data_IF_553907954171
#
_entry.id   IF_553907954171
#
_cell.length_a   1.000
_cell.length_b   1.000
_cell.length_c   1.000
_cell.angle_alpha   90.00
_cell.angle_beta   90.00
_cell.angle_gamma   90.00
#
_symmetry.space_group_name_H-M   'P 1'
#
loop_
_entity.id
_entity.type
_entity.pdbx_description
1 polymer ?
#
# COMPACT_ATOMS: atom_id res chain seq x y z
N UNK A 1 -0.80 18.24 -13.64
CA UNK A 1 -0.97 17.79 -14.66
C UNK A 1 -1.16 16.60 -15.34
N UNK A 2 -0.11 15.83 -14.95
CA UNK A 2 0.09 14.52 -15.14
C UNK A 2 -0.98 13.42 -14.78
N UNK A 3 -1.38 13.72 -13.37
CA UNK A 3 -2.04 12.64 -12.50
C UNK A 3 -3.66 12.49 -13.33
N UNK A 4 -3.65 13.99 -13.96
CA UNK A 4 -5.77 13.93 -14.22
C UNK A 4 -5.80 13.37 -15.74
N UNK A 5 -4.49 13.57 -16.79
CA UNK A 5 -4.15 12.84 -17.56
C UNK A 5 -4.39 11.52 -17.86
N UNK A 6 -4.17 10.88 -16.39
CA UNK A 6 -4.04 9.58 -16.48
C UNK A 6 -5.06 8.87 -15.58
N UNK A 7 -5.99 10.19 -15.29
CA UNK A 7 -7.35 9.58 -14.67
C UNK A 7 -6.86 9.22 -12.94
N UNK A 8 -5.79 9.02 -12.62
CA UNK A 8 -5.18 8.47 -11.69
C UNK A 8 -6.08 9.48 -10.10
N UNK A 9 -6.54 8.57 -9.41
CA UNK A 9 -7.14 8.80 -8.38
C UNK A 9 -6.29 8.66 -6.64
N UNK A 10 -5.02 7.99 -6.94
CA UNK A 10 -4.12 7.55 -5.93
C UNK A 10 -2.75 8.82 -6.51
N UNK A 11 -2.42 9.48 -5.64
CA UNK A 11 -0.82 9.53 -5.31
C UNK A 11 0.22 9.38 -4.87
N UNK A 12 0.90 8.42 -5.24
CA UNK A 12 1.84 7.69 -4.00
C UNK A 12 3.38 8.92 -3.60
N UNK A 13 3.27 8.67 -2.65
CA UNK A 13 4.97 9.55 -2.08
C UNK A 13 5.79 8.04 -1.16
N UNK A 14 6.75 7.59 -1.93
CA UNK A 14 7.65 7.07 -1.29
C UNK A 14 8.57 7.59 -0.38
N UNK A 15 9.09 7.67 0.35
CA UNK A 15 10.48 7.98 1.12
C UNK A 15 11.38 7.15 1.13
N UNK A 16 12.76 7.87 0.67
CA UNK A 16 13.83 6.40 0.77
C UNK A 16 14.28 6.45 2.38
N UNK A 17 15.09 5.25 2.36
CA UNK A 17 15.49 4.86 3.69
C UNK A 17 15.51 5.60 4.88
N UNK A 18 16.74 6.68 4.20
CA UNK A 18 17.08 7.93 4.98
C UNK A 18 16.15 9.27 5.98
N UNK A 19 15.08 8.98 4.94
CA UNK A 19 14.26 9.86 5.56
C UNK A 19 13.64 8.98 6.91
N UNK A 20 13.84 9.07 8.02
CA UNK A 20 14.01 8.54 8.95
C UNK A 20 12.94 9.38 10.05
N UNK A 21 12.33 8.73 11.39
CA UNK A 21 11.22 9.34 12.20
C UNK A 21 12.21 10.30 12.80
N UNK A 22 12.67 11.17 12.52
CA UNK A 22 13.05 12.27 13.11
C UNK A 22 12.73 13.58 12.80
N UNK A 23 12.05 14.48 14.21
CA UNK A 23 11.63 15.88 14.46
C UNK A 23 11.55 16.78 13.41
N UNK A 24 13.03 16.92 12.31
CA UNK A 24 12.86 17.43 10.95
C UNK A 24 12.38 16.95 10.50
N UNK A 25 12.26 15.40 9.45
CA UNK A 25 11.86 15.20 8.98
C UNK A 25 10.07 14.92 8.94
N UNK A 26 9.55 14.61 10.67
CA UNK A 26 8.37 14.87 10.95
C UNK A 26 7.56 16.71 10.53
N UNK A 27 8.52 17.29 10.76
CA UNK A 27 8.20 18.62 10.36
C UNK A 27 7.94 19.23 9.02
N UNK A 28 9.22 18.58 8.50
CA UNK A 28 8.99 18.75 6.82
C UNK A 28 8.20 17.93 6.11
N UNK A 29 7.16 16.49 6.46
CA UNK A 29 6.84 16.04 5.57
C UNK A 29 5.42 16.76 6.17
N UNK A 30 5.01 17.31 7.27
CA UNK A 30 3.71 18.22 7.49
C UNK A 30 3.50 19.25 6.71
N UNK A 31 4.75 20.18 6.95
CA UNK A 31 4.71 21.28 5.70
C UNK A 31 4.61 20.66 4.53
N UNK A 32 5.20 20.15 3.70
CA UNK A 32 4.80 19.70 2.64
C UNK A 32 3.69 19.15 2.33
N UNK A 33 2.64 17.74 2.90
CA UNK A 33 1.36 17.58 2.29
C UNK A 33 0.30 18.46 3.26
N UNK A 34 0.62 19.67 4.08
CA UNK A 34 -0.03 20.31 4.44
C UNK A 34 -0.44 21.82 3.25
N UNK A 35 0.64 21.77 2.13
CA UNK A 35 0.60 22.80 1.17
C UNK A 35 0.49 22.49 0.06
N UNK A 36 0.98 21.24 -0.13
CA UNK A 36 0.11 20.35 -1.80
C UNK A 36 -0.82 20.36 -1.82
N UNK A 37 -1.65 20.73 -3.33
CA UNK A 37 -2.72 20.53 -3.87
C UNK A 37 -2.78 19.41 -4.38
N UNK A 38 -4.58 18.72 -3.26
CA UNK A 38 -4.76 17.48 -3.29
C UNK A 38 -5.63 17.34 -4.92
N UNK A 39 -6.22 18.07 -5.58
CA UNK A 39 -7.26 18.25 -6.79
C UNK A 39 -7.91 17.32 -6.93
N UNK A 40 -8.78 16.39 -6.13
CA UNK A 40 -9.29 15.42 -5.80
C UNK A 40 -8.31 14.07 -5.55
N UNK A 41 -7.55 14.40 -5.91
CA UNK A 41 -6.37 12.98 -5.44
C UNK A 41 -6.45 12.19 -4.22
N UNK A 42 -6.45 11.23 -3.87
CA UNK A 42 -6.03 10.64 -2.73
C UNK A 42 -4.44 10.36 -2.40
N UNK A 43 -4.37 11.15 -1.48
CA UNK A 43 -2.39 10.99 -1.17
C UNK A 43 -1.98 9.65 -0.57
N UNK A 44 -1.54 9.18 -0.67
CA UNK A 44 -0.77 7.65 -0.41
C UNK A 44 0.65 7.64 0.13
N UNK A 45 0.90 7.21 1.29
CA UNK A 45 2.61 7.31 1.94
C UNK A 45 2.87 6.37 2.21
N UNK A 46 4.02 5.65 1.49
CA UNK A 46 4.54 4.51 1.68
C UNK A 46 6.02 5.05 2.82
N UNK A 47 6.05 5.14 4.11
CA UNK A 47 6.99 5.07 4.72
C UNK A 47 8.34 4.18 4.72
N UNK A 48 9.77 4.51 4.27
CA UNK A 48 11.12 3.29 4.64
C UNK A 48 11.67 4.01 5.71
N UNK A 49 12.46 2.64 6.45
CA UNK A 49 13.09 2.94 7.40
C UNK A 49 12.07 2.71 9.04
N UNK A 50 12.82 2.63 9.73
CA UNK A 50 11.82 2.78 11.19
C UNK A 50 11.01 3.21 12.24
N UNK A 51 9.86 3.70 11.14
CA UNK A 51 8.79 4.94 11.74
C UNK A 51 8.09 3.61 12.57
N UNK A 52 7.73 4.37 13.90
CA UNK A 52 7.24 3.70 14.76
C UNK A 52 5.42 3.61 14.40
N UNK A 53 5.07 2.37 14.47
CA UNK A 53 3.39 2.75 13.98
C UNK A 53 2.48 3.69 14.47
N UNK A 54 2.94 3.83 15.95
CA UNK A 54 2.07 5.04 16.05
C UNK A 54 2.01 6.27 15.83
N UNK A 55 3.29 6.80 15.67
CA UNK A 55 3.75 8.06 14.46
C UNK A 55 3.13 7.86 12.95
N UNK A 56 3.71 6.42 12.64
CA UNK A 56 2.36 6.18 11.24
C UNK A 56 1.01 6.76 11.35
N UNK A 57 0.59 6.16 11.85
CA UNK A 57 -0.94 6.48 12.24
C UNK A 57 -1.15 7.54 12.49
N UNK A 58 -0.61 8.48 13.45
CA UNK A 58 -1.19 9.88 13.35
C UNK A 58 -1.13 10.71 12.31
N UNK A 59 0.51 10.73 11.57
CA UNK A 59 0.78 11.24 10.26
C UNK A 59 -0.25 10.71 9.54
N UNK A 60 -0.63 9.49 8.80
CA UNK A 60 -1.83 8.98 7.77
C UNK A 60 -3.11 9.83 8.48
N UNK A 61 -3.66 9.96 9.29
CA UNK A 61 -4.74 10.02 10.07
C UNK A 61 -4.53 12.33 10.01
N UNK A 62 -3.88 12.79 10.65
CA UNK A 62 -3.36 14.05 10.23
C UNK A 62 -3.71 15.11 9.12
N UNK A 63 -2.93 14.53 8.53
CA UNK A 63 -2.73 14.22 7.00
C UNK A 63 -3.61 13.73 6.10
N UNK A 64 -4.43 13.06 6.20
CA UNK A 64 -5.20 12.50 5.13
C UNK A 64 -5.02 12.00 3.95
N UNK A 65 -3.93 10.94 4.55
CA UNK A 65 -3.45 10.33 3.73
C UNK A 65 -3.50 8.52 3.97
N UNK A 66 -3.41 7.59 2.85
CA UNK A 66 -3.41 6.54 2.78
C UNK A 66 -2.01 5.82 3.67
N UNK A 67 -2.29 5.03 4.49
CA UNK A 67 -0.81 4.47 4.40
C UNK A 67 -0.94 2.81 3.09
N UNK A 68 0.59 2.66 2.81
CA UNK A 68 0.85 2.11 1.75
C UNK A 68 2.50 1.20 2.67
N UNK A 69 1.68 -0.08 2.47
CA UNK A 69 2.22 -0.90 2.91
C UNK A 69 2.69 -2.44 2.12
N UNK A 70 3.46 -3.26 2.60
CA UNK A 70 3.36 -4.51 2.45
C UNK A 70 2.76 -5.26 3.28
N UNK A 71 1.88 -5.84 3.19
CA UNK A 71 0.92 -6.34 3.74
C UNK A 71 1.79 -7.81 4.64
N UNK A 72 2.30 -8.30 4.24
CA UNK A 72 3.76 -9.75 4.78
C UNK A 72 4.41 -9.00 5.47
N UNK A 73 4.68 -7.79 5.59
CA UNK A 73 5.45 -7.28 6.42
C UNK A 73 4.82 -6.46 7.31
N UNK A 74 3.90 -5.42 7.46
CA UNK A 74 2.99 -4.43 8.43
C UNK A 74 1.86 -4.90 7.99
N UNK A 75 0.91 -4.28 8.99
CA UNK A 75 0.07 -4.27 9.17
C UNK A 75 -0.60 -2.71 8.51
N UNK A 76 -1.65 -2.35 7.78
CA UNK A 76 -2.29 -1.28 7.10
C UNK A 76 -2.88 -0.41 8.14
N UNK A 77 -1.88 0.65 8.77
CA UNK A 77 -2.60 1.19 10.02
C UNK A 77 -3.19 2.26 9.56
N UNK A 78 -3.93 2.98 8.75
CA UNK A 78 -4.83 4.27 8.13
C UNK A 78 -5.20 4.26 6.53
N UNK A 79 -6.29 5.19 6.31
CA UNK A 79 -6.47 5.49 5.30
C UNK A 79 -7.45 4.27 4.25
N UNK A 80 -8.36 4.53 3.34
CA UNK A 80 -9.45 3.73 2.75
C UNK A 80 -9.16 4.52 1.28
N UNK A 81 -9.49 3.54 0.18
CA UNK A 81 -9.45 2.14 0.15
C UNK A 81 -7.97 1.93 0.79
N UNK A 82 -8.14 0.64 1.41
CA UNK A 82 -6.16 0.22 1.58
C UNK A 82 -5.42 -0.16 0.42
N UNK A 83 -4.24 0.17 0.62
CA UNK A 83 -3.45 0.44 -0.36
C UNK A 83 -1.96 -0.63 -0.16
N UNK A 84 -1.81 -1.74 -0.83
CA UNK A 84 -1.05 -2.81 -0.61
C UNK A 84 -0.29 -2.57 -1.44
N UNK A 85 1.15 -2.56 -1.34
CA UNK A 85 2.49 -2.71 -2.65
C UNK A 85 3.50 -3.41 -2.27
N UNK A 86 3.36 -4.92 -3.29
CA UNK A 86 4.12 -6.22 -2.83
C UNK A 86 5.29 -6.17 -3.56
N UNK A 87 6.75 -6.33 -3.01
CA UNK A 87 8.23 -5.88 -3.14
C UNK A 87 8.98 -7.38 -3.24
N UNK A 88 7.97 -8.12 -3.31
CA UNK A 88 8.69 -9.92 -2.89
C UNK A 88 9.00 -10.44 -1.76
N UNK A 89 8.22 -11.72 -1.25
CA UNK A 89 8.92 -12.14 0.04
C UNK A 89 10.40 -12.25 0.29
N UNK A 90 10.90 -12.51 -0.81
CA UNK A 90 12.60 -12.36 -0.52
C UNK A 90 13.66 -11.68 -0.90
N UNK A 91 12.55 -10.59 -1.79
CA UNK A 91 13.10 -9.35 -2.25
C UNK A 91 12.84 -9.24 -4.01
N UNK A 92 13.45 -9.07 -4.82
CA UNK A 92 12.55 -8.28 -5.79
C UNK A 92 12.33 -9.03 -6.75
N UNK A 93 13.47 -10.29 -7.08
CA UNK A 93 13.52 -11.32 -7.89
C UNK A 93 12.52 -12.14 -7.54
N UNK A 94 11.85 -12.67 -6.22
CA UNK A 94 10.76 -13.39 -6.15
C UNK A 94 9.51 -13.52 -6.36
N UNK A 95 9.23 -14.49 -6.79
CA UNK A 95 7.43 -14.59 -7.47
C UNK A 95 6.66 -15.23 -6.16
N UNK A 96 5.63 -14.91 -6.56
CA UNK A 96 4.49 -15.54 -5.05
C UNK A 96 4.26 -16.84 -5.33
N UNK A 97 3.96 -17.61 -4.18
CA UNK A 97 3.40 -18.79 -4.43
C UNK A 97 1.97 -18.50 -4.44
N UNK A 98 1.23 -19.54 -5.02
CA UNK A 98 -0.50 -19.64 -4.80
C UNK A 98 -0.51 -19.66 -3.12
N UNK A 99 0.03 -19.97 -2.09
CA UNK A 99 -0.47 -20.25 -0.63
C UNK A 99 -0.10 -18.39 -0.47
N UNK A 100 0.92 -17.86 -0.46
CA UNK A 100 0.94 -16.23 -0.51
C UNK A 100 -0.56 -16.02 -1.23
N UNK A 101 -0.66 -16.14 -2.30
CA UNK A 101 -1.97 -15.34 -2.84
C UNK A 101 -3.47 -15.64 -2.50
N UNK A 102 -3.49 -16.43 -2.04
CA UNK A 102 -4.55 -16.64 -1.54
C UNK A 102 -4.01 -15.99 0.51
N UNK A 103 -2.88 -15.97 0.96
CA UNK A 103 -2.86 -15.54 2.07
C UNK A 103 -3.33 -13.77 1.70
N UNK A 104 -3.01 -13.35 0.36
CA UNK A 104 -3.14 -11.89 0.45
C UNK A 104 -4.27 -11.59 0.37
N UNK A 105 -5.27 -12.71 -0.47
CA UNK A 105 -6.91 -12.25 -0.69
C UNK A 105 -7.48 -12.81 0.96
N UNK A 106 -7.13 -12.93 1.44
CA UNK A 106 -7.15 -13.20 2.39
C UNK A 106 -7.33 -11.96 3.61
N UNK A 107 -6.29 -11.12 3.40
CA UNK A 107 -5.67 -9.88 3.98
C UNK A 107 -6.91 -8.68 3.16
N UNK A 108 -7.13 -9.07 2.16
CA UNK A 108 -8.08 -8.08 1.30
C UNK A 108 -9.38 -7.68 1.96
N UNK A 109 -10.10 -7.26 2.93
CA UNK A 109 -11.01 -6.88 3.46
C UNK A 109 -11.87 -5.45 2.90
N UNK A 110 -12.64 -5.77 2.20
CA UNK A 110 -13.25 -4.21 1.50
C UNK A 110 -13.04 -3.65 0.18
N UNK A 111 -12.57 -2.37 0.02
CA UNK A 111 -11.87 -1.78 -1.22
C UNK A 111 -10.80 -1.71 -0.66
N UNK A 112 -9.64 -2.89 -1.39
CA UNK A 112 -8.31 -2.34 -1.50
C UNK A 112 -7.52 -2.71 -3.06
N UNK A 113 -6.58 -1.60 -2.73
CA UNK A 113 -5.29 -1.49 -4.15
C UNK A 113 -4.66 -2.78 -3.87
N UNK A 114 -3.92 -2.83 -4.86
CA UNK A 114 -2.93 -4.47 -4.66
C UNK A 114 -2.34 -4.04 -5.69
N UNK A 115 -0.74 -3.39 -5.77
CA UNK A 115 0.21 -3.35 -6.76
C UNK A 115 1.47 -4.61 -6.30
N UNK A 116 1.62 -5.22 -7.31
CA UNK A 116 2.43 -6.17 -7.50
C UNK A 116 3.75 -5.16 -8.12
N UNK A 117 5.20 -5.36 -7.46
CA UNK A 117 6.57 -4.40 -7.62
C UNK A 117 7.41 -5.00 -7.96
N UNK A 118 7.57 -6.48 -8.00
CA UNK A 118 8.64 -7.73 -8.11
C UNK A 118 8.54 -7.88 -9.81
N UNK A 119 9.84 -8.42 -10.10
CA UNK A 119 10.20 -8.72 -11.39
C UNK A 119 9.26 -9.62 -11.55
N UNK A 120 8.07 -10.81 -11.45
CA UNK A 120 7.26 -11.42 -12.24
C UNK A 120 5.87 -10.49 -11.65
N UNK A 121 5.88 -9.23 -11.55
CA UNK A 121 4.62 -8.52 -11.08
C UNK A 121 3.16 -8.51 -12.52
N UNK A 122 3.80 -9.30 -13.42
CA UNK A 122 1.97 -8.94 -14.43
C UNK A 122 1.54 -10.50 -14.13
N UNK A 123 2.44 -11.25 -14.09
CA UNK A 123 2.23 -12.67 -13.93
C UNK A 123 1.23 -12.96 -12.41
N UNK A 124 1.87 -12.35 -11.46
CA UNK A 124 1.48 -12.29 -9.93
C UNK A 124 0.23 -11.56 -9.73
N UNK A 125 0.13 -10.10 -10.77
CA UNK A 125 -1.21 -9.55 -11.04
C UNK A 125 -2.11 -10.45 -11.56
N UNK A 126 -1.76 -11.39 -12.23
CA UNK A 126 -2.71 -11.97 -13.28
C UNK A 126 -3.09 -13.40 -12.46
N UNK A 127 -2.18 -13.86 -11.98
CA UNK A 127 -2.51 -15.18 -10.72
C UNK A 127 -3.54 -14.81 -9.54
N UNK A 128 -3.70 -13.69 -9.15
CA UNK A 128 -4.01 -12.98 -8.61
C UNK A 128 -5.52 -12.64 -8.47
N UNK A 129 -5.53 -11.90 -10.00
CA UNK A 129 -7.25 -11.15 -10.59
C UNK A 129 -8.08 -12.28 -10.71
N UNK A 130 -7.24 -13.70 -11.01
CA UNK A 130 -7.94 -14.80 -11.29
C UNK A 130 -8.26 -15.71 -10.28
N UNK A 131 -7.69 -15.53 -9.20
CA UNK A 131 -7.95 -16.11 -7.90
C UNK A 131 -9.36 -15.46 -7.62
N UNK A 132 -9.04 -13.96 -7.54
CA UNK A 132 -10.40 -13.05 -6.96
C UNK A 132 -11.43 -13.82 -7.53
N UNK A 133 -11.65 -14.10 -8.58
CA UNK A 133 -12.67 -14.17 -9.67
C UNK A 133 -13.25 -15.80 -9.55
N UNK A 134 -12.61 -16.40 -8.86
CA UNK A 134 -13.00 -17.81 -8.29
C UNK A 134 -13.86 -17.71 -7.51
N UNK A 135 -15.51 -17.98 -7.77
CA UNK A 135 -16.60 -17.73 -6.61
C UNK A 135 -15.89 -18.58 -5.15
N UNK A 136 -15.78 -17.76 -3.97
CA UNK A 136 -15.66 -18.66 -2.59
C UNK A 136 -16.75 -19.91 -2.19
N UNK A 137 -15.83 -21.16 -2.88
CA UNK A 137 -16.19 -22.11 -2.37
C UNK A 137 -16.67 -22.16 -0.84
N UNK A 138 -18.11 -21.86 -0.28
CA UNK A 138 -18.74 -21.50 1.03
C UNK A 138 -17.86 -23.05 1.54
N UNK A 139 -17.19 -23.45 2.55
CA UNK A 139 -17.18 -23.87 3.88
C UNK A 139 -17.99 -24.38 4.44
N UNK A 140 -19.36 -25.80 3.86
CA UNK A 140 -19.88 -26.98 4.26
C UNK A 140 -19.32 -26.29 5.73
N UNK A 141 -20.65 -26.15 6.80
CA UNK A 141 -20.30 -26.56 8.32
C UNK A 141 -20.29 -28.00 8.26
N UNK A 142 -19.20 -28.49 9.31
CA UNK A 142 -18.71 -29.73 9.90
C UNK A 142 -19.72 -30.64 10.91
#
# INVERSE_FOLDING_TARGET
>A
EIAAILRARVVLFQCPANFAPTDRHVGNLRRFFERAERAGLRFAWEPRGAWPPDLIRSLCRDLHMIHVVDPFVAESLHGRPRYYRLHGRDGYRSRYSDEDLQTLAGRCAGEVHVLFNNIAMWEDARRFAALLRRPRRARLPS
#
